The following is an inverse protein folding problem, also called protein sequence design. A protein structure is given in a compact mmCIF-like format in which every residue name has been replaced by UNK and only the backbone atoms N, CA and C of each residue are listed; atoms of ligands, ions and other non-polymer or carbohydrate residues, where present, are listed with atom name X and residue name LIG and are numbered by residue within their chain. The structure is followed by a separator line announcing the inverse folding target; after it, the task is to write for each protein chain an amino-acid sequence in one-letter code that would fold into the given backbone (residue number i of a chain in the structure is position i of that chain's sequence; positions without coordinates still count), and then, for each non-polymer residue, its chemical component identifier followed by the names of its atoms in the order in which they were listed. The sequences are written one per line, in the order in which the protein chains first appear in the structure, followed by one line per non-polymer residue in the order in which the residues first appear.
data_IF_065559702702
#
_entry.id   IF_065559702702
#
_cell.length_a   1.000
_cell.length_b   1.000
_cell.length_c   1.000
_cell.angle_alpha   90.00
_cell.angle_beta   90.00
_cell.angle_gamma   90.00
#
_symmetry.space_group_name_H-M   'P 1'
#
loop_
_entity.id
_entity.type
_entity.pdbx_description
1 polymer ?
#
# COMPACT_ATOMS: atom_id res chain seq x y z
N UNK A 1 -21.68 20.13 -8.13
CA UNK A 1 -20.88 20.31 -7.39
C UNK A 1 -20.87 18.81 -6.43
N UNK A 2 -21.66 18.01 -6.13
CA UNK A 2 -21.63 16.46 -5.83
C UNK A 2 -20.47 15.78 -5.81
N UNK A 3 -20.09 15.32 -7.21
CA UNK A 3 -18.94 15.06 -7.84
C UNK A 3 -17.32 15.79 -7.24
N UNK A 4 -17.40 17.04 -7.38
CA UNK A 4 -15.99 17.61 -6.77
C UNK A 4 -15.84 17.57 -5.04
N UNK A 5 -16.94 17.35 -4.29
CA UNK A 5 -16.98 16.82 -3.20
C UNK A 5 -16.58 15.96 -2.73
N UNK A 6 -17.40 14.74 -3.49
CA UNK A 6 -16.93 13.08 -3.59
C UNK A 6 -15.16 13.05 -3.53
N UNK A 7 -14.95 13.38 -4.90
CA UNK A 7 -13.41 13.64 -5.20
C UNK A 7 -12.49 13.58 -4.11
N UNK A 8 -12.79 14.88 -3.67
CA UNK A 8 -11.81 15.17 -2.72
C UNK A 8 -11.71 14.70 -0.81
N UNK A 9 -13.18 13.95 -0.88
CA UNK A 9 -13.52 13.54 0.51
C UNK A 9 -13.31 11.84 0.56
N UNK A 10 -12.64 11.54 -0.67
CA UNK A 10 -12.37 9.64 -1.13
C UNK A 10 -10.57 9.93 -1.01
N UNK A 11 -9.91 10.63 -1.02
CA UNK A 11 -8.19 10.90 -0.12
C UNK A 11 -8.49 10.11 1.27
N UNK A 12 -9.12 11.59 1.69
CA UNK A 12 -9.71 11.38 3.39
C UNK A 12 -9.68 9.93 3.77
N UNK A 13 -10.78 9.80 3.52
CA UNK A 13 -11.38 8.11 3.65
C UNK A 13 -10.22 7.38 3.46
N UNK A 14 -9.63 7.20 2.46
CA UNK A 14 -8.43 5.87 2.40
C UNK A 14 -7.69 6.21 3.17
N UNK A 15 -6.88 7.31 3.64
CA UNK A 15 -5.93 7.86 5.21
C UNK A 15 -7.05 7.30 5.91
N UNK A 16 -7.95 7.71 6.78
CA UNK A 16 -8.57 7.24 7.66
C UNK A 16 -8.52 5.91 8.05
N UNK A 17 -9.28 4.77 6.77
CA UNK A 17 -8.88 3.78 6.70
C UNK A 17 -7.63 3.00 7.26
N UNK A 18 -6.45 3.65 6.09
CA UNK A 18 -4.95 3.21 6.37
C UNK A 18 -4.88 2.73 7.91
N UNK A 19 -4.78 4.20 8.46
CA UNK A 19 -4.45 4.78 9.57
C UNK A 19 -4.88 3.74 10.92
N UNK A 20 -6.69 4.22 10.82
CA UNK A 20 -7.17 3.00 11.74
C UNK A 20 -6.19 1.56 11.60
N UNK A 21 -5.89 0.81 10.85
CA UNK A 21 -5.64 -0.36 10.64
C UNK A 21 -4.02 -0.29 11.28
N UNK A 22 -3.10 0.48 10.68
CA UNK A 22 -1.76 1.25 10.52
C UNK A 22 -1.42 1.05 12.13
N UNK A 23 -2.51 2.18 12.63
CA UNK A 23 -1.80 2.00 14.52
C UNK A 23 -2.09 0.61 15.06
N UNK A 24 -2.82 0.25 14.56
CA UNK A 24 -3.43 -1.56 15.42
C UNK A 24 -2.27 -2.40 15.37
N UNK A 25 -1.13 -2.38 14.36
CA UNK A 25 0.10 -2.87 14.21
C UNK A 25 1.18 -2.38 14.22
N UNK A 26 1.79 -3.26 15.45
CA UNK A 26 2.83 -2.66 15.31
C UNK A 26 4.30 -3.10 14.42
N UNK A 27 4.46 -2.31 13.44
CA UNK A 27 5.45 -2.45 12.43
C UNK A 27 6.49 -1.88 12.34
N UNK A 28 7.90 -2.47 12.44
CA UNK A 28 8.94 -1.17 12.55
C UNK A 28 9.24 -0.66 10.70
N UNK A 29 9.94 0.48 10.92
CA UNK A 29 10.54 0.93 9.58
C UNK A 29 9.49 1.64 8.88
N UNK A 30 9.32 2.51 9.29
CA UNK A 30 8.57 4.39 8.99
C UNK A 30 9.01 4.46 7.92
N UNK A 31 9.41 4.34 7.06
CA UNK A 31 9.05 4.71 5.61
C UNK A 31 10.60 3.67 4.96
N UNK A 32 10.33 3.01 3.96
CA UNK A 32 11.20 2.02 3.10
C UNK A 32 11.53 0.91 3.88
N UNK A 33 10.29 0.24 5.25
CA UNK A 33 10.53 -0.74 5.86
C UNK A 33 9.31 -1.46 5.63
N UNK A 34 8.81 -2.75 6.42
CA UNK A 34 7.57 -3.08 6.73
C UNK A 34 6.51 -2.24 7.09
N UNK A 35 6.34 -1.34 7.46
CA UNK A 35 5.39 -0.25 8.25
C UNK A 35 5.07 0.29 7.06
N UNK A 36 5.82 0.76 6.22
CA UNK A 36 5.78 1.81 4.70
C UNK A 36 5.27 0.46 3.73
N UNK A 37 5.86 -0.80 3.79
CA UNK A 37 4.87 -1.53 2.52
C UNK A 37 3.70 -2.00 3.10
N UNK A 38 3.21 -2.28 4.37
CA UNK A 38 1.96 -2.16 4.75
C UNK A 38 0.80 -0.98 4.66
N UNK A 39 1.09 0.02 3.96
CA UNK A 39 0.78 1.53 4.21
C UNK A 39 0.21 1.66 2.72
N UNK A 40 1.28 1.13 2.02
CA UNK A 40 1.21 1.07 0.58
C UNK A 40 0.67 -0.28 0.04
N UNK A 41 0.52 -1.13 0.66
CA UNK A 41 -0.25 -2.01 0.26
C UNK A 41 -1.85 -2.05 0.45
N UNK A 42 -2.09 -1.54 1.65
CA UNK A 42 -3.43 -0.96 2.49
C UNK A 42 -4.31 -0.28 1.75
N UNK A 43 -3.52 0.99 1.51
CA UNK A 43 -3.83 2.06 0.61
C UNK A 43 -4.21 1.41 -0.86
N UNK A 44 -3.07 0.85 -1.49
CA UNK A 44 -3.94 0.29 -2.80
C UNK A 44 -4.85 -0.85 -2.66
N UNK A 45 -4.89 -1.40 -1.48
CA UNK A 45 -6.26 -2.74 -1.03
C UNK A 45 -7.09 -1.81 -0.93
N UNK A 46 -7.51 -1.03 -0.33
CA UNK A 46 -8.93 0.04 -0.01
C UNK A 46 -8.97 0.41 -1.49
N UNK A 47 -8.04 0.85 -2.12
CA UNK A 47 -8.95 1.58 -3.19
C UNK A 47 -9.49 1.03 -4.46
N UNK A 48 -8.23 -0.42 -4.90
CA UNK A 48 -9.41 -1.35 -5.28
C UNK A 48 -10.06 -2.26 -5.21
N UNK A 49 -10.62 -2.24 -4.13
CA UNK A 49 -11.68 -3.08 -3.30
C UNK A 49 -13.18 -2.26 -3.83
N UNK A 50 -13.11 -0.75 -2.94
CA UNK A 50 -13.75 0.38 -2.95
C UNK A 50 -14.63 1.13 -4.64
N UNK A 51 -13.48 1.43 -5.41
CA UNK A 51 -13.44 1.43 -6.45
C UNK A 51 -12.73 0.84 -7.58
N UNK A 52 -11.93 0.90 -7.66
CA UNK A 52 -11.13 -0.15 -9.18
C UNK A 52 -9.67 -0.13 -8.95
N UNK A 53 -8.96 -1.07 -9.03
CA UNK A 53 -7.49 -2.09 -9.26
C UNK A 53 -6.58 -1.27 -10.46
N UNK A 54 -7.69 -0.34 -11.63
CA UNK A 54 -6.99 0.41 -12.31
C UNK A 54 -6.88 1.89 -12.16
N UNK A 55 -7.65 2.33 -10.87
CA UNK A 55 -7.06 3.96 -10.67
C UNK A 55 -6.29 3.19 -9.78
N UNK A 56 -5.52 2.48 -9.16
CA UNK A 56 -4.34 2.12 -8.39
C UNK A 56 -3.23 2.20 -8.98
N UNK A 57 -3.52 1.71 -10.92
CA UNK A 57 -2.30 1.73 -11.52
C UNK A 57 -2.25 3.27 -11.97
N UNK A 58 -2.93 4.02 -11.92
CA UNK A 58 -3.01 5.37 -12.80
C UNK A 58 -2.18 5.78 -11.32
N UNK A 59 -2.76 6.10 -10.38
CA UNK A 59 -2.22 6.58 -9.34
C UNK A 59 -0.79 6.56 -9.00
N UNK A 60 -0.25 5.21 -9.30
CA UNK A 60 0.96 4.70 -9.17
C UNK A 60 1.46 5.14 -9.79
N UNK A 61 1.38 5.10 -10.84
CA UNK A 61 2.16 5.58 -12.54
C UNK A 61 2.43 7.40 -11.71
N UNK A 62 1.28 8.23 -11.75
CA UNK A 62 1.64 9.61 -11.78
C UNK A 62 2.32 9.55 -10.42
N UNK A 63 1.76 8.87 -9.23
CA UNK A 63 2.97 9.32 -7.98
C UNK A 63 4.32 8.89 -8.01
N UNK A 64 4.40 7.70 -8.10
CA UNK A 64 5.71 6.90 -7.97
C UNK A 64 6.53 6.66 -9.78
N UNK A 65 6.01 7.43 -10.51
CA UNK A 65 6.57 6.82 -11.80
C UNK A 65 6.84 5.80 -12.20
N UNK A 66 6.10 5.09 -11.63
CA UNK A 66 6.13 3.47 -11.78
C UNK A 66 7.07 3.08 -11.75
N UNK A 67 7.78 2.90 -10.72
CA UNK A 67 8.80 2.78 -9.83
C UNK A 67 10.14 3.08 -10.34
N UNK A 68 10.09 4.36 -11.20
CA UNK A 68 11.42 4.35 -12.15
C UNK A 68 12.29 5.69 -11.11
N UNK A 69 13.22 5.09 -11.03
CA UNK A 69 14.00 6.85 -10.38
C UNK A 69 15.11 6.14 -8.79
N UNK A 70 14.75 5.10 -8.36
CA UNK A 70 15.11 5.04 -7.46
C UNK A 70 14.24 3.48 -6.63
N UNK A 71 14.84 3.03 -6.17
CA UNK A 71 14.76 1.58 -5.03
C UNK A 71 13.45 1.63 -4.08
N UNK A 72 13.57 3.03 -3.59
CA UNK A 72 12.09 2.98 -2.93
C UNK A 72 10.67 2.87 -3.83
N UNK A 73 11.28 4.33 -4.43
CA UNK A 73 9.63 3.77 -5.22
C UNK A 73 9.26 2.65 -5.96
N UNK A 74 10.31 1.78 -6.58
CA UNK A 74 10.35 0.29 -7.29
C UNK A 74 9.48 -0.59 -6.30
N UNK A 75 10.14 -0.98 -4.68
CA UNK A 75 9.16 -0.78 -3.86
C UNK A 75 7.95 -0.83 -3.55
N UNK A 76 7.66 0.64 -3.66
CA UNK A 76 6.05 0.90 -3.40
C UNK A 76 5.33 0.58 -4.40
N UNK A 77 5.57 1.47 -5.69
CA UNK A 77 5.16 -0.03 -6.73
C UNK A 77 4.66 -1.11 -7.23
N UNK A 78 5.99 -1.69 -6.63
CA UNK A 78 5.63 -2.99 -6.60
C UNK A 78 4.39 -3.39 -5.29
N UNK A 79 4.65 -2.83 -4.20
CA UNK A 79 3.56 -3.38 -2.98
C UNK A 79 2.38 -2.64 -3.88
N UNK A 80 2.17 -2.15 -3.99
CA UNK A 80 1.17 -1.53 -4.42
C UNK A 80 0.44 -1.93 -5.50
N UNK A 81 0.86 -2.79 -6.72
CA UNK A 81 0.12 -3.84 -7.30
C UNK A 81 -0.05 -5.20 -6.78
N UNK A 82 0.55 -5.39 -5.58
CA UNK A 82 -0.09 -6.61 -4.59
C UNK A 82 -0.99 -6.21 -4.23
N UNK A 83 -1.25 -5.13 -2.92
CA UNK A 83 -2.18 -4.61 -2.54
C UNK A 83 -3.45 -4.04 -3.86
N UNK A 84 -3.02 -4.09 -4.95
CA UNK A 84 -4.34 -3.88 -5.47
C UNK A 84 -5.02 -5.48 -5.90
N UNK A 85 -4.09 -6.30 -6.11
CA UNK A 85 -4.68 -7.68 -6.07
C UNK A 85 -5.63 -8.41 -4.90
N UNK A 86 -4.87 -7.98 -4.13
CA UNK A 86 -6.02 -8.35 -2.78
C UNK A 86 -6.74 -7.77 -2.83
N UNK A 87 -7.10 -6.42 -2.68
CA UNK A 87 -8.24 -5.66 -2.76
C UNK A 87 -9.21 -6.02 -3.98
N UNK A 88 -8.81 -6.22 -5.33
CA UNK A 88 -9.87 -6.53 -5.96
C UNK A 88 -10.88 -7.82 -5.65
N UNK A 89 -10.00 -8.89 -5.05
CA UNK A 89 -9.87 -10.05 -5.40
C UNK A 89 -10.79 -10.88 -3.53
N UNK A 90 -10.48 -9.46 -2.82
CA UNK A 90 -11.19 -9.81 -1.42
C UNK A 90 -12.85 -10.01 -1.46
N UNK A 91 -13.13 -10.96 -0.66
CA UNK A 91 -14.66 -11.10 -0.45
C UNK A 91 -15.46 -9.66 0.12
N UNK A 92 -15.02 -9.66 1.10
CA UNK A 92 -15.19 -8.55 2.45
C UNK A 92 -14.26 -7.76 2.73
N UNK A 93 -14.68 -6.94 3.75
CA UNK A 93 -13.36 -5.95 4.28
C UNK A 93 -12.29 -6.09 4.93
N UNK A 94 -13.29 -6.95 5.97
CA UNK A 94 -12.23 -7.70 7.10
C UNK A 94 -11.06 -8.69 6.68
N UNK A 95 -11.08 -9.85 5.64
CA UNK A 95 -10.60 -10.51 4.86
C UNK A 95 -9.76 -9.90 3.77
N UNK A 96 -10.05 -8.55 3.46
CA UNK A 96 -8.95 -7.42 2.55
C UNK A 96 -7.76 -6.75 3.39
N UNK A 97 -7.97 -6.91 4.67
CA UNK A 97 -7.07 -6.45 5.72
C UNK A 97 -6.42 -6.95 6.13
N UNK A 98 -7.17 -8.47 6.62
CA UNK A 98 -6.25 -9.40 6.63
C UNK A 98 -5.71 -9.97 5.98
N UNK A 99 -5.35 -10.57 4.87
CA UNK A 99 -4.85 -10.83 3.93
C UNK A 99 -3.74 -9.40 3.54
N UNK A 100 -3.77 -8.46 3.55
CA UNK A 100 -2.76 -7.29 3.48
C UNK A 100 -1.48 -7.51 4.11
N UNK A 101 -1.89 -7.17 5.44
CA UNK A 101 -1.37 -8.06 6.87
C UNK A 101 -0.25 -8.79 6.66
N UNK A 102 -1.14 -9.73 6.38
CA UNK A 102 -0.63 -11.46 6.10
C UNK A 102 0.30 -11.25 5.49
N UNK A 103 0.20 -11.39 3.95
CA UNK A 103 1.12 -10.89 3.03
C UNK A 103 2.41 -9.73 3.19
N UNK A 104 2.48 -9.02 4.03
CA UNK A 104 3.62 -7.86 4.57
C UNK A 104 4.21 -8.98 5.53
N UNK A 105 3.32 -9.99 6.50
CA UNK A 105 4.30 -10.58 7.56
C UNK A 105 5.12 -11.70 6.44
N UNK A 106 4.45 -12.16 5.63
CA UNK A 106 5.34 -12.98 4.78
C UNK A 106 6.09 -12.45 4.01
N UNK A 107 6.30 -11.20 3.77
CA UNK A 107 7.16 -10.19 3.07
C UNK A 107 8.66 -10.61 3.73
N UNK A 108 9.86 -10.00 2.79
CA UNK A 108 10.98 -9.97 3.09
C UNK A 108 11.72 -8.86 2.64
N UNK A 109 13.18 -8.81 3.07
CA UNK A 109 13.67 -7.71 2.68
C UNK A 109 14.32 -7.84 0.85
N UNK A 110 14.20 -7.10 0.44
CA UNK A 110 14.67 -7.48 -1.49
C UNK A 110 13.84 -8.86 -2.36
N UNK A 111 12.84 -8.67 -1.21
CA UNK A 111 12.32 -9.91 -1.71
C UNK A 111 12.03 -10.00 -3.66
N UNK A 112 12.39 -10.96 -4.46
CA UNK A 112 12.42 -10.94 -6.03
C UNK A 112 11.46 -11.86 -6.57
N UNK A 113 10.28 -11.85 -6.00
CA UNK A 113 8.85 -12.38 -6.49
C UNK A 113 7.63 -11.27 -6.71
N UNK A 114 7.44 -11.52 -7.48
CA UNK A 114 6.20 -10.72 -7.98
C UNK A 114 5.30 -10.93 -7.22
N UNK A 115 4.64 -11.92 -6.46
CA UNK A 115 3.44 -12.23 -5.86
C UNK A 115 4.39 -12.10 -3.81
N UNK A 116 5.45 -11.69 -3.65
CA UNK A 116 5.56 -11.23 -2.19
C UNK A 116 6.06 -9.76 -1.84
N UNK A 117 5.65 -9.24 -0.85
CA UNK A 117 5.67 -8.39 -0.69
C UNK A 117 7.29 -7.71 -0.33
N UNK A 118 7.67 -6.65 -0.38
CA UNK A 118 8.96 -6.32 -0.44
C UNK A 118 9.00 -4.99 0.60
N UNK A 119 9.94 -5.14 0.81
CA UNK A 119 10.91 -3.57 1.48
C UNK A 119 12.45 -3.63 1.88
N UNK A 120 13.24 -2.69 1.69
CA UNK A 120 14.69 -2.06 2.04
C UNK A 120 15.30 -2.76 3.19
N UNK A 121 16.88 -3.16 2.73
CA UNK A 121 17.31 -3.25 3.90
C UNK A 121 17.32 -2.66 5.34
N UNK A 122 17.68 -2.73 6.30
CA UNK A 122 17.39 -1.71 7.46
C UNK A 122 18.18 -0.25 7.47
N UNK A 123 19.35 -0.81 6.88
CA UNK A 123 20.31 0.94 6.89
C UNK A 123 19.36 1.62 5.93
N UNK A 124 18.83 1.47 5.31
CA UNK A 124 17.81 2.19 4.46
C UNK A 124 16.56 2.68 4.42
N UNK A 125 16.28 2.01 6.03
CA UNK A 125 14.98 2.40 6.47
C UNK A 125 15.03 3.90 7.58
N UNK A 126 14.06 4.54 7.77
CA UNK A 126 13.96 5.60 8.28
C UNK A 126 12.97 5.89 8.90
N UNK A 127 13.13 6.49 10.23
CA UNK A 127 11.94 6.69 11.34
C UNK A 127 11.66 7.79 11.40
N UNK A 128 10.29 8.10 10.29
CA UNK A 128 9.35 8.60 9.69
C UNK A 128 8.18 7.85 9.45
N UNK A 129 7.18 8.91 10.17
CA UNK A 129 5.97 8.66 9.90
C UNK A 129 5.20 8.76 8.48
N UNK A 130 6.01 9.70 7.41
CA UNK A 130 6.01 9.96 6.23
C UNK A 130 7.09 10.18 5.20
#
# INVERSE_FOLDING_TARGET
MIAGALAAAYPGFVLIAVYSHFFAVDLPGGRNGPADAYRHSLASAVVAYTVSPRLVDWVTWAMERDGHGNRSRAMDAHNNRIGARIGAGASDWDAMNDAVLDAVRRGAIDAQTDGQITWLPPAAWQDRWY
#
